data_IF_392912319935
#
_entry.id   IF_392912319935
#
_cell.length_a   1.000
_cell.length_b   1.000
_cell.length_c   1.000
_cell.angle_alpha   90.00
_cell.angle_beta   90.00
_cell.angle_gamma   90.00
#
_symmetry.space_group_name_H-M   'P 1'
#
loop_
_entity.id
_entity.type
_entity.pdbx_description
1 polymer ?
#
# COMPACT_ATOMS: atom_id res chain seq x y z
N UNK A 1 -1.16 -24.86 -26.78
CA UNK A 1 -0.61 -25.10 -25.45
C UNK A 1 -1.59 -24.70 -24.42
N UNK A 2 -2.27 -25.71 -24.01
CA UNK A 2 -4.01 -26.64 -22.81
C UNK A 2 -3.19 -26.13 -22.07
N UNK A 3 -3.32 -25.39 -20.82
CA UNK A 3 -2.92 -25.12 -19.57
C UNK A 3 -4.04 -25.91 -18.30
N UNK A 4 -3.41 -27.15 -18.08
CA UNK A 4 -4.37 -28.20 -17.35
C UNK A 4 -4.44 -27.38 -15.90
N UNK A 5 -5.47 -26.82 -15.57
CA UNK A 5 -5.77 -26.12 -14.67
C UNK A 5 -7.13 -26.88 -14.16
N UNK A 6 -7.76 -27.95 -13.95
CA UNK A 6 -8.62 -29.12 -13.31
C UNK A 6 -7.95 -29.75 -12.74
N UNK A 7 -8.02 -29.80 -11.12
CA UNK A 7 -8.81 -31.38 -10.63
C UNK A 7 -8.84 -30.39 -9.10
N UNK A 8 -8.38 -29.08 -8.39
CA UNK A 8 -8.57 -29.09 -7.06
C UNK A 8 -9.81 -27.96 -6.79
N UNK A 9 -10.82 -27.36 -7.21
CA UNK A 9 -11.85 -26.30 -6.98
C UNK A 9 -13.00 -26.34 -7.19
N UNK A 10 -13.72 -26.74 -5.83
CA UNK A 10 -14.81 -27.04 -5.33
C UNK A 10 -15.88 -26.24 -6.58
N UNK A 11 -17.11 -27.12 -6.88
CA UNK A 11 -17.94 -26.17 -7.92
C UNK A 11 -18.10 -24.61 -7.51
N UNK A 12 -18.63 -24.53 -6.05
CA UNK A 12 -18.90 -22.91 -6.28
C UNK A 12 -18.26 -22.30 -6.22
N UNK A 13 -16.40 -22.63 -5.94
CA UNK A 13 -15.59 -21.37 -6.52
C UNK A 13 -15.47 -21.37 -7.82
N UNK A 14 -15.98 -22.29 -8.64
CA UNK A 14 -15.91 -21.98 -9.89
C UNK A 14 -17.31 -21.01 -10.47
N UNK A 15 -18.35 -21.35 -9.77
CA UNK A 15 -19.56 -20.06 -10.37
C UNK A 15 -18.98 -18.91 -9.26
N UNK A 16 -18.48 -19.22 -8.49
CA UNK A 16 -18.13 -17.83 -7.64
C UNK A 16 -17.12 -17.13 -8.68
N UNK A 17 -16.14 -17.70 -8.59
CA UNK A 17 -14.94 -17.03 -9.84
C UNK A 17 -15.52 -17.01 -11.58
N UNK A 18 -16.71 -16.94 -11.39
CA UNK A 18 -16.94 -17.34 -13.25
C UNK A 18 -17.57 -15.82 -13.52
N UNK A 19 -18.43 -15.31 -12.08
CA UNK A 19 -18.86 -14.12 -11.62
C UNK A 19 -17.38 -12.74 -12.19
N UNK A 20 -17.90 -11.77 -12.73
CA UNK A 20 -17.01 -10.72 -13.06
C UNK A 20 -16.91 -9.70 -12.41
N UNK A 21 -17.64 -9.51 -11.77
CA UNK A 21 -17.63 -8.31 -10.24
C UNK A 21 -16.85 -8.89 -8.95
N UNK A 22 -16.45 -10.10 -8.74
CA UNK A 22 -15.84 -10.84 -7.92
C UNK A 22 -14.27 -10.60 -8.03
N UNK A 23 -13.85 -10.42 -8.80
CA UNK A 23 -12.57 -10.49 -9.26
C UNK A 23 -12.73 -8.43 -8.99
N UNK A 24 -13.18 -7.36 -9.36
CA UNK A 24 -13.45 -6.01 -8.75
C UNK A 24 -13.51 -6.22 -7.35
N UNK A 25 -14.44 -6.77 -6.89
CA UNK A 25 -14.53 -7.09 -5.54
C UNK A 25 -13.21 -7.38 -4.75
N UNK A 26 -12.47 -8.10 -4.89
CA UNK A 26 -11.25 -9.04 -4.28
C UNK A 26 -10.00 -7.89 -4.54
N UNK A 27 -9.88 -7.16 -5.70
CA UNK A 27 -8.99 -5.99 -6.00
C UNK A 27 -9.63 -4.74 -5.13
N UNK A 28 -10.50 -4.03 -5.08
CA UNK A 28 -11.12 -3.20 -4.02
C UNK A 28 -10.98 -3.73 -2.24
N UNK A 29 -11.53 -4.70 -2.28
CA UNK A 29 -10.85 -5.49 -0.43
C UNK A 29 -9.61 -5.50 -0.52
N UNK A 30 -8.89 -6.21 -1.56
CA UNK A 30 -7.30 -5.50 -1.16
C UNK A 30 -6.91 -4.44 -1.51
N UNK A 31 -7.08 -3.76 -1.52
CA UNK A 31 -6.56 -2.08 -1.48
C UNK A 31 -7.61 -1.05 -0.96
N UNK A 32 -8.00 -1.27 -0.31
CA UNK A 32 -9.30 -0.89 1.03
C UNK A 32 -8.53 -0.14 1.34
N UNK A 33 -7.39 -0.83 2.45
CA UNK A 33 -6.35 -0.46 3.32
C UNK A 33 -5.85 0.83 3.02
N UNK A 34 -5.32 0.74 1.51
CA UNK A 34 -4.60 2.38 1.10
C UNK A 34 -5.14 3.01 0.99
N UNK A 35 -6.50 2.90 0.41
CA UNK A 35 -7.86 3.58 0.26
C UNK A 35 -8.35 4.49 1.14
N UNK A 36 -8.72 3.86 2.27
CA UNK A 36 -8.79 4.50 3.56
C UNK A 36 -8.06 5.58 3.98
N UNK A 37 -6.64 4.83 4.04
CA UNK A 37 -5.29 5.29 4.55
C UNK A 37 -5.18 6.80 3.95
N UNK A 38 -5.20 6.39 2.50
CA UNK A 38 -5.04 7.97 1.37
C UNK A 38 -6.38 9.08 1.63
N UNK A 39 -7.37 8.79 1.89
CA UNK A 39 -8.24 9.73 2.08
C UNK A 39 -8.49 9.93 3.19
N UNK A 40 -7.99 9.51 4.08
CA UNK A 40 -7.77 9.85 5.37
C UNK A 40 -6.67 11.39 5.67
N UNK A 41 -5.32 10.67 5.45
CA UNK A 41 -4.55 11.38 4.94
C UNK A 41 -4.57 12.75 3.78
N UNK A 42 -6.05 12.61 2.93
CA UNK A 42 -6.21 13.86 2.30
C UNK A 42 -7.12 14.97 2.88
N UNK A 43 -7.65 14.68 3.63
CA UNK A 43 -8.74 15.05 4.18
C UNK A 43 -8.09 15.80 6.30
N UNK A 44 -6.81 15.07 6.52
CA UNK A 44 -6.46 15.40 7.21
C UNK A 44 -4.64 15.69 6.87
N UNK A 45 -4.88 16.63 5.70
CA UNK A 45 -3.24 17.07 5.21
C UNK A 45 -1.90 17.54 6.51
N UNK A 46 -3.09 18.55 6.68
CA UNK A 46 -1.92 19.09 8.34
C UNK A 46 -1.29 17.72 9.14
N UNK A 47 -2.04 17.02 9.56
CA UNK A 47 -1.80 16.00 10.82
C UNK A 47 -0.79 15.18 9.85
N UNK A 48 -1.17 14.68 8.19
CA UNK A 48 0.23 14.16 7.52
C UNK A 48 1.50 14.86 7.79
N UNK A 49 1.60 16.11 7.26
CA UNK A 49 2.38 16.56 7.11
C UNK A 49 3.00 16.40 8.80
N UNK A 50 2.87 16.83 9.59
CA UNK A 50 3.51 16.96 11.53
C UNK A 50 3.90 15.77 11.15
N UNK A 51 3.27 14.11 10.97
CA UNK A 51 3.70 13.00 11.26
C UNK A 51 4.82 13.01 10.15
N UNK A 52 5.11 13.44 9.01
CA UNK A 52 6.19 13.27 7.95
C UNK A 52 7.52 14.12 8.79
N UNK A 53 7.20 14.96 9.79
CA UNK A 53 7.62 16.06 9.98
C UNK A 53 8.43 15.50 11.83
N UNK A 54 7.65 14.56 11.97
CA UNK A 54 8.02 13.60 13.12
C UNK A 54 8.99 13.20 12.59
N UNK A 55 9.25 12.49 11.25
CA UNK A 55 10.02 11.20 10.94
C UNK A 55 11.20 12.07 10.49
N UNK A 56 11.29 13.42 10.37
CA UNK A 56 12.08 14.02 9.66
C UNK A 56 12.65 14.51 8.57
N UNK A 57 11.54 13.55 7.81
CA UNK A 57 11.31 14.09 6.08
C UNK A 57 11.13 15.64 5.80
N UNK A 58 12.24 16.08 5.16
CA UNK A 58 12.38 17.39 4.57
C UNK A 58 12.25 17.38 3.08
N UNK A 59 11.16 18.47 2.28
CA UNK A 59 10.22 19.01 3.19
C UNK A 59 8.71 17.70 3.08
N UNK A 60 8.37 18.19 4.54
CA UNK A 60 7.01 17.11 5.02
C UNK A 60 6.24 17.47 4.50
N UNK A 61 5.60 18.56 3.81
CA UNK A 61 4.42 18.58 2.78
C UNK A 61 4.75 17.91 1.32
N UNK A 62 6.12 17.41 1.06
CA UNK A 62 6.12 17.01 -0.21
C UNK A 62 6.29 15.58 -0.21
N UNK A 63 6.53 14.88 0.99
CA UNK A 63 6.26 13.71 1.63
C UNK A 63 4.98 13.14 1.62
N UNK A 64 4.23 14.32 2.19
CA UNK A 64 2.76 13.29 2.74
C UNK A 64 2.05 13.49 1.00
N UNK A 65 2.24 14.71 0.71
CA UNK A 65 1.65 14.57 -0.91
C UNK A 65 1.62 13.47 -1.47
N UNK A 66 3.10 12.97 -1.64
CA UNK A 66 3.48 11.74 -2.79
C UNK A 66 2.97 10.16 -1.94
N UNK A 67 3.00 10.75 -0.85
CA UNK A 67 2.15 9.38 -0.04
C UNK A 67 0.30 9.19 -0.41
N UNK A 68 0.08 10.19 -0.35
CA UNK A 68 -1.46 10.47 -0.82
C UNK A 68 -1.99 10.07 -1.98
N UNK A 69 -1.00 10.43 -2.95
CA UNK A 69 -1.04 10.80 -4.42
C UNK A 69 -0.36 9.13 -4.81
N UNK A 70 0.35 8.34 -4.14
CA UNK A 70 0.66 6.88 -4.48
C UNK A 70 -0.68 6.20 -3.97
N UNK A 71 -1.37 6.45 -2.20
CA UNK A 71 -2.37 5.72 -1.87
C UNK A 71 -3.38 5.32 -3.28
N UNK A 72 -3.97 7.07 -3.23
CA UNK A 72 -5.26 7.29 -4.00
C UNK A 72 -4.71 7.07 -5.19
N UNK A 73 -3.90 7.40 -6.05
CA UNK A 73 -3.79 6.68 -7.85
C UNK A 73 -3.35 5.45 -8.01
N UNK A 74 -2.64 4.81 -6.80
CA UNK A 74 -2.05 3.37 -7.15
C UNK A 74 -3.47 2.71 -6.67
N UNK A 75 -4.67 3.17 -5.58
CA UNK A 75 -5.54 2.42 -5.34
C UNK A 75 -6.79 2.23 -7.04
N UNK A 76 -6.70 3.40 -7.31
CA UNK A 76 -7.68 3.56 -8.43
C UNK A 76 -6.59 2.89 -9.77
N UNK A 77 -5.51 2.84 -9.93
CA UNK A 77 -4.78 1.93 -11.14
C UNK A 77 -5.49 0.45 -10.96
N UNK A 78 -5.62 -0.43 -9.63
CA UNK A 78 -5.39 -0.97 -9.21
C UNK A 78 -7.21 -1.70 -9.59
N UNK A 79 -8.19 -0.55 -9.21
CA UNK A 79 -9.07 -0.82 -9.19
C UNK A 79 -10.24 -0.85 -10.86
N UNK A 80 -9.24 0.25 -12.07
CA UNK A 80 -9.91 0.26 -12.97
C UNK A 80 -9.13 -0.87 -14.04
N UNK A 81 -8.19 -1.60 -13.30
CA UNK A 81 -7.34 -2.59 -14.24
C UNK A 81 -6.38 -2.07 -15.22
N UNK A 82 -6.34 -0.62 -14.99
CA UNK A 82 -5.11 -0.06 -16.09
C UNK A 82 -4.22 0.51 -15.10
N UNK A 83 -2.93 -0.39 -15.78
CA UNK A 83 -1.98 0.16 -15.10
C UNK A 83 -1.49 -0.59 -14.06
N UNK A 84 -2.71 -1.63 -13.65
CA UNK A 84 -2.05 -2.66 -12.26
C UNK A 84 -0.61 -2.49 -11.66
N UNK A 85 0.55 -2.49 -12.71
CA UNK A 85 1.55 -3.17 -12.49
C UNK A 85 2.51 -1.57 -11.91
N UNK A 86 1.72 -0.35 -12.42
CA UNK A 86 2.35 0.87 -11.94
C UNK A 86 1.53 0.98 -10.78
N UNK A 87 0.38 0.77 -10.43
CA UNK A 87 -0.15 0.71 -9.29
C UNK A 87 0.58 -0.19 -7.90
N UNK A 88 1.09 -1.29 -8.33
CA UNK A 88 1.31 -2.43 -7.46
C UNK A 88 2.63 -1.48 -7.01
N UNK A 89 3.37 -1.57 -8.17
CA UNK A 89 4.88 -1.20 -8.06
C UNK A 89 4.81 0.45 -6.92
N UNK A 90 4.00 1.12 -7.23
CA UNK A 90 4.12 2.39 -6.50
C UNK A 90 3.64 2.05 -5.21
N UNK A 91 2.28 1.09 -4.85
CA UNK A 91 1.83 0.73 -3.41
C UNK A 91 3.61 0.20 -2.63
N UNK A 92 4.05 -0.80 -3.97
CA UNK A 92 5.37 -1.15 -3.10
C UNK A 92 6.60 -0.79 -2.38
N UNK A 93 6.79 0.09 -3.43
CA UNK A 93 7.96 1.30 -3.26
C UNK A 93 7.55 2.39 -1.96
N UNK A 94 6.71 2.69 -1.72
CA UNK A 94 5.80 4.06 -0.79
C UNK A 94 5.87 2.82 0.56
N UNK A 95 5.82 1.36 1.02
CA UNK A 95 5.89 0.28 2.22
C UNK A 95 7.09 0.30 2.19
N UNK A 96 7.60 0.18 0.97
CA UNK A 96 9.86 0.24 1.15
C UNK A 96 10.28 1.30 1.59
N UNK A 97 9.84 2.63 1.18
CA UNK A 97 10.46 3.97 1.60
C UNK A 97 9.80 3.91 3.12
N UNK A 98 8.56 3.38 3.54
CA UNK A 98 8.27 3.45 4.44
C UNK A 98 8.85 3.09 6.03
N UNK A 99 9.05 1.75 5.17
CA UNK A 99 9.94 0.72 6.23
C UNK A 99 11.14 1.23 6.52
N UNK A 100 12.16 1.62 5.42
CA UNK A 100 12.85 2.29 5.76
C UNK A 100 13.23 3.60 6.22
N UNK A 101 12.23 4.16 6.18
CA UNK A 101 12.65 5.61 7.02
C UNK A 101 11.83 5.44 8.40
N UNK A 102 10.55 4.30 8.99
CA UNK A 102 10.75 3.99 9.81
C UNK A 102 11.21 3.31 10.90
N UNK A 103 12.31 1.98 10.19
CA UNK A 103 13.64 1.49 11.12
C UNK A 103 14.63 2.39 10.45
N UNK A 104 14.79 3.30 11.12
CA UNK A 104 15.98 4.12 11.15
C UNK A 104 16.66 3.47 12.35
N UNK A 105 16.92 2.38 12.48
CA UNK A 105 17.80 1.87 13.34
C UNK A 105 19.45 1.72 13.19
N UNK A 106 19.37 2.27 11.95
CA UNK A 106 21.25 2.77 11.21
C UNK A 106 21.81 3.92 11.96
N UNK A 107 20.83 4.91 11.84
CA UNK A 107 20.81 6.25 12.39
C UNK A 107 20.99 6.63 13.64
N UNK A 108 20.63 5.45 14.64
CA UNK A 108 20.08 5.35 16.27
C UNK A 108 21.80 4.48 16.70
N UNK A 109 22.28 5.31 17.94
CA UNK A 109 23.18 5.10 18.50
C UNK A 109 23.12 4.15 20.05
N UNK A 110 24.06 3.68 20.68
CA UNK A 110 23.86 3.24 22.08
C UNK A 110 22.27 2.32 22.22
N UNK A 111 22.23 2.15 23.56
CA UNK A 111 20.82 1.58 24.01
C UNK A 111 19.44 1.72 23.70
N UNK A 112 19.26 2.84 22.75
CA UNK A 112 18.37 2.87 21.32
C UNK A 112 18.09 2.26 19.99
N UNK A 113 19.73 1.96 19.48
CA UNK A 113 19.83 0.82 18.59
C UNK A 113 19.69 -1.07 19.27
N UNK A 114 19.91 -1.31 20.44
CA UNK A 114 19.55 -2.40 20.95
C UNK A 114 17.92 -2.66 20.82
N UNK A 115 17.19 -1.72 21.16
CA UNK A 115 15.51 -1.18 21.28
C UNK A 115 14.92 -1.98 20.06
N UNK A 116 15.42 -1.09 19.05
CA UNK A 116 15.14 -1.18 17.73
C UNK A 116 15.07 -2.37 16.97
N UNK A 117 16.07 -3.01 17.49
CA UNK A 117 16.41 -4.14 17.15
C UNK A 117 15.60 -5.37 17.24
N UNK A 118 15.25 -5.15 18.40
CA UNK A 118 14.94 -6.43 19.63
C UNK A 118 12.83 -6.06 20.07
N UNK A 119 12.39 -5.46 19.20
CA UNK A 119 10.79 -5.23 19.15
C UNK A 119 10.61 -5.60 17.61
#
# INVERSE_FOLDING_TARGET
>A
MATTTGRYSPAWIRVLLAQPWIGALVRLALVSAFLIGGINKAMHFDAAIAEQAHFGLHPPALWAALAVVVEIGGSLCIVFRRFTWLGAGSLGMLTLVAMAVANDFWNQTGAARFMALNS
#
